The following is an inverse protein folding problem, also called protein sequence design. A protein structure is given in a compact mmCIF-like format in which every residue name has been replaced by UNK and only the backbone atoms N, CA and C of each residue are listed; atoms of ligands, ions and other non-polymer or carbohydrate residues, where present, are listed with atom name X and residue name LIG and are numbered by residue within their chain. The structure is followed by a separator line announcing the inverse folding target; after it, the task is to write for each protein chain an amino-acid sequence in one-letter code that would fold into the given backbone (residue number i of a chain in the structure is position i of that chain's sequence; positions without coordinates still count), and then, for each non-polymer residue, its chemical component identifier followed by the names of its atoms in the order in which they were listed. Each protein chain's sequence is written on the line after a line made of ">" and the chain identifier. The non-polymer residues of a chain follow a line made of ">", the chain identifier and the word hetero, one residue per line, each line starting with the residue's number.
data_IF_611412222892
#
_entry.id   IF_611412222892
#
_cell.length_a   1.000
_cell.length_b   1.000
_cell.length_c   1.000
_cell.angle_alpha   90.00
_cell.angle_beta   90.00
_cell.angle_gamma   90.00
#
_symmetry.space_group_name_H-M   'P 1'
#
loop_
_entity.id
_entity.type
_entity.pdbx_description
1 polymer ?
#
# COMPACT_ATOMS: atom_id res chain seq x y z
N UNK A 1 23.09 41.30 27.64
CA UNK A 1 21.93 42.47 27.41
C UNK A 1 20.59 41.80 27.22
N UNK A 2 19.74 41.22 28.11
CA UNK A 2 18.63 40.20 27.55
C UNK A 2 17.56 41.21 27.92
N UNK A 3 16.79 41.30 26.74
CA UNK A 3 15.18 42.50 27.07
C UNK A 3 13.97 42.07 28.20
N UNK A 4 14.64 42.94 28.83
CA UNK A 4 13.40 42.95 30.37
C UNK A 4 11.82 42.80 29.49
N UNK A 5 10.96 42.04 29.06
CA UNK A 5 9.77 42.32 29.13
C UNK A 5 8.81 42.87 30.45
N UNK A 6 8.51 44.23 30.44
CA UNK A 6 7.96 44.81 31.02
C UNK A 6 6.26 44.40 30.77
N UNK A 7 5.92 43.91 32.11
CA UNK A 7 4.40 43.42 32.28
C UNK A 7 3.39 44.26 32.35
N UNK A 8 2.32 44.61 31.54
CA UNK A 8 1.37 45.71 31.98
C UNK A 8 0.81 45.16 33.58
N UNK A 9 0.19 46.67 34.08
CA UNK A 9 -0.33 46.23 35.74
C UNK A 9 -1.83 46.09 35.53
N UNK A 10 -2.57 45.89 34.50
CA UNK A 10 -4.13 45.77 34.24
C UNK A 10 -4.54 44.10 34.99
N UNK A 11 -5.20 44.27 36.55
CA UNK A 11 -5.83 42.84 36.86
C UNK A 11 -6.02 42.22 35.55
N UNK A 12 -6.97 42.86 34.58
CA UNK A 12 -7.52 41.86 33.17
C UNK A 12 -6.34 41.27 32.48
N UNK A 13 -5.31 41.87 32.02
CA UNK A 13 -4.01 41.15 31.06
C UNK A 13 -3.94 39.92 31.85
N UNK A 14 -3.35 40.28 33.35
CA UNK A 14 -3.07 39.17 34.44
C UNK A 14 -3.64 38.06 34.57
N UNK A 15 -5.02 37.98 34.42
CA UNK A 15 -6.08 36.71 34.29
C UNK A 15 -6.60 36.31 33.01
N UNK A 16 -6.55 37.28 31.48
CA UNK A 16 -6.89 37.01 30.47
C UNK A 16 -5.79 36.27 30.03
N UNK A 17 -4.65 36.72 29.64
CA UNK A 17 -3.48 36.07 29.01
C UNK A 17 -2.91 34.75 29.42
N UNK A 18 -3.25 34.49 30.92
CA UNK A 18 -2.87 33.03 30.93
C UNK A 18 -4.69 32.16 30.92
N UNK A 19 -5.08 32.52 30.93
CA UNK A 19 -6.79 31.77 30.22
C UNK A 19 -6.01 31.91 28.63
N UNK A 20 -6.34 32.64 27.75
CA UNK A 20 -5.93 32.57 26.62
C UNK A 20 -4.73 31.29 25.77
N UNK A 21 -3.78 31.68 27.21
CA UNK A 21 -2.79 30.60 26.56
C UNK A 21 -2.91 29.12 27.18
N UNK A 22 -4.02 28.75 27.86
CA UNK A 22 -4.27 27.21 28.47
C UNK A 22 -5.12 27.10 27.51
N UNK A 23 -6.59 27.86 27.23
CA UNK A 23 -6.97 27.31 25.87
C UNK A 23 -5.95 27.45 24.75
N UNK A 24 -5.37 27.75 24.29
CA UNK A 24 -4.23 27.97 22.97
C UNK A 24 -3.61 26.37 22.90
N UNK A 25 -2.96 26.09 24.12
CA UNK A 25 -2.27 25.48 24.23
C UNK A 25 -3.49 23.71 24.29
N UNK A 26 -4.56 24.00 24.94
CA UNK A 26 -5.55 22.80 25.19
C UNK A 26 -6.17 22.45 23.46
N UNK A 27 -6.47 23.52 23.05
CA UNK A 27 -7.17 23.76 21.48
C UNK A 27 -5.69 22.65 20.47
N UNK A 28 -4.68 23.17 20.25
CA UNK A 28 -3.15 22.99 20.05
C UNK A 28 -3.07 21.25 19.88
N UNK A 29 -3.07 21.11 21.47
CA UNK A 29 -2.82 19.43 21.65
C UNK A 29 -4.43 18.38 20.98
N UNK A 30 -5.63 19.44 21.18
CA UNK A 30 -6.90 18.60 20.59
C UNK A 30 -6.45 18.31 18.74
N UNK A 31 -6.36 19.41 18.60
CA UNK A 31 -6.37 19.39 17.11
C UNK A 31 -4.47 18.45 16.52
N UNK A 32 -3.81 18.25 17.17
CA UNK A 32 -2.84 17.94 16.81
C UNK A 32 -3.28 16.04 16.95
N UNK A 33 -3.64 15.89 18.05
CA UNK A 33 -4.55 14.23 18.30
C UNK A 33 -5.37 14.00 17.52
N UNK A 34 -6.37 14.85 17.29
CA UNK A 34 -7.57 14.55 16.36
C UNK A 34 -6.89 14.40 14.76
N UNK A 35 -6.16 15.27 14.36
CA UNK A 35 -5.44 14.98 13.09
C UNK A 35 -4.54 14.08 12.71
N UNK A 36 -3.72 13.37 13.92
CA UNK A 36 -3.61 12.02 13.63
C UNK A 36 -4.03 10.87 13.98
N UNK A 37 -4.88 10.78 14.40
CA UNK A 37 -6.05 9.78 15.07
C UNK A 37 -6.81 9.80 13.30
N UNK A 38 -7.74 11.15 12.66
CA UNK A 38 -8.36 11.02 11.14
C UNK A 38 -7.25 10.21 10.33
N UNK A 39 -5.99 10.75 10.76
CA UNK A 39 -4.97 10.30 9.15
C UNK A 39 -4.69 8.87 9.84
N UNK A 40 -4.78 8.45 10.37
CA UNK A 40 -4.55 6.85 10.92
C UNK A 40 -5.45 6.24 10.42
N UNK A 41 -7.08 6.48 11.33
CA UNK A 41 -7.84 5.74 10.72
C UNK A 41 -8.32 5.67 9.05
N UNK A 42 -8.07 6.96 8.22
CA UNK A 42 -8.20 7.15 7.06
C UNK A 42 -7.36 6.49 6.23
N UNK A 43 -5.88 6.12 6.73
CA UNK A 43 -5.03 5.47 6.27
C UNK A 43 -5.31 3.72 6.31
N UNK A 44 -6.10 3.31 7.63
CA UNK A 44 -6.11 2.04 7.87
C UNK A 44 -7.49 1.47 7.03
N UNK A 45 -8.03 2.52 6.94
CA UNK A 45 -9.63 2.31 5.98
C UNK A 45 -8.99 1.68 4.59
N UNK A 46 -8.06 2.94 3.82
CA UNK A 46 -7.40 2.56 2.66
C UNK A 46 -6.70 1.35 2.27
N UNK A 47 -6.04 1.11 3.61
CA UNK A 47 -5.17 -0.27 3.30
C UNK A 47 -6.64 -1.61 3.17
N UNK A 48 -7.54 -1.12 4.09
CA UNK A 48 -8.39 -2.75 4.32
C UNK A 48 -9.25 -2.86 2.34
N UNK A 49 -9.96 -1.29 2.19
CA UNK A 49 -9.68 -1.32 1.03
C UNK A 49 -9.07 -1.77 -0.34
N UNK A 50 -7.69 -1.69 -0.17
CA UNK A 50 -7.06 -2.16 -1.36
C UNK A 50 -6.53 -3.49 -1.47
N UNK A 51 -6.62 -4.19 0.07
CA UNK A 51 -6.61 -5.55 0.14
C UNK A 51 -8.01 -6.36 -0.19
N UNK A 52 -8.93 -5.81 0.01
CA UNK A 52 -10.64 -6.09 -0.80
C UNK A 52 -10.41 -6.55 -2.21
N UNK A 53 -9.82 -5.23 -2.81
CA UNK A 53 -9.64 -5.15 -4.14
C UNK A 53 -8.84 -5.83 -4.43
N UNK A 54 -7.60 -5.79 -3.56
CA UNK A 54 -6.64 -7.26 -4.49
C UNK A 54 -7.15 -8.29 -4.71
N UNK A 55 -7.70 -8.77 -3.29
CA UNK A 55 -8.75 -10.14 -3.28
C UNK A 55 -8.94 -10.46 -4.25
N UNK A 56 -10.19 -9.56 -4.76
CA UNK A 56 -11.44 -9.53 -5.65
C UNK A 56 -10.22 -9.66 -7.20
N UNK A 57 -9.83 -8.97 -7.30
CA UNK A 57 -8.54 -8.89 -8.70
C UNK A 57 -7.79 -10.46 -8.92
N UNK A 58 -7.72 -10.85 -7.46
CA UNK A 58 -7.25 -12.38 -7.60
C UNK A 58 -7.75 -13.30 -7.69
N UNK A 59 -9.47 -13.32 -7.51
CA UNK A 59 -10.32 -14.07 -7.70
C UNK A 59 -11.23 -13.81 -8.91
N UNK A 60 -11.18 -12.82 -9.63
CA UNK A 60 -11.39 -12.39 -10.90
C UNK A 60 -10.53 -12.93 -11.82
N UNK A 61 -9.02 -13.24 -11.55
CA UNK A 61 -8.16 -13.52 -12.44
C UNK A 61 -7.73 -14.96 -12.35
N UNK A 62 -7.90 -15.55 -11.00
CA UNK A 62 -7.93 -16.99 -10.70
C UNK A 62 -8.21 -18.17 -11.99
N UNK A 63 -9.13 -18.14 -12.77
CA UNK A 63 -9.87 -19.22 -13.59
C UNK A 63 -8.89 -18.90 -14.51
N UNK A 64 -8.28 -17.52 -14.90
CA UNK A 64 -7.95 -17.64 -16.38
C UNK A 64 -6.28 -18.02 -16.53
N UNK A 65 -5.58 -17.46 -14.71
CA UNK A 65 -4.32 -17.86 -14.57
C UNK A 65 -4.61 -19.89 -14.47
N UNK A 66 -5.27 -20.15 -13.89
CA UNK A 66 -5.79 -21.48 -13.64
C UNK A 66 -5.38 -22.38 -15.08
N UNK A 67 -6.26 -22.13 -15.96
CA UNK A 67 -6.57 -22.53 -17.82
C UNK A 67 -5.26 -21.92 -18.01
N UNK A 68 -4.34 -21.14 -17.78
CA UNK A 68 -2.95 -20.68 -18.17
C UNK A 68 -3.61 -19.34 -19.99
N UNK A 69 -4.45 -18.91 -19.56
CA UNK A 69 -5.25 -17.84 -20.64
C UNK A 69 -4.64 -16.42 -20.23
N UNK A 70 -3.22 -16.17 -20.35
CA UNK A 70 -3.06 -15.14 -19.97
C UNK A 70 -3.32 -14.11 -20.48
N UNK A 71 -4.08 -14.06 -21.93
CA UNK A 71 -4.64 -12.73 -22.62
C UNK A 71 -6.24 -12.36 -21.74
N UNK A 72 -6.84 -13.57 -21.31
CA UNK A 72 -7.69 -13.11 -20.66
C UNK A 72 -7.83 -12.60 -19.81
N UNK A 73 -6.71 -12.71 -18.73
CA UNK A 73 -6.25 -11.81 -17.58
C UNK A 73 -5.59 -10.74 -17.85
N UNK A 74 -4.70 -10.89 -19.31
CA UNK A 74 -4.36 -9.11 -19.04
C UNK A 74 -5.28 -8.03 -20.03
N UNK A 75 -6.67 -8.64 -20.25
CA UNK A 75 -7.59 -7.89 -20.85
C UNK A 75 -8.46 -7.51 -19.37
N UNK A 76 -8.65 -9.18 -18.80
CA UNK A 76 -9.27 -8.31 -17.14
C UNK A 76 -8.80 -7.56 -16.64
N UNK A 77 -7.24 -6.89 -16.51
CA UNK A 77 -6.34 -6.17 -15.61
C UNK A 77 -6.35 -5.18 -16.37
N UNK A 78 -6.85 -4.99 -17.16
CA UNK A 78 -6.53 -3.74 -18.28
C UNK A 78 -8.26 -3.02 -17.92
N UNK A 79 -8.72 -3.64 -18.00
CA UNK A 79 -10.18 -3.14 -17.56
C UNK A 79 -10.50 -2.70 -16.28
N UNK A 80 -9.97 -3.21 -15.10
CA UNK A 80 -9.73 -3.33 -13.93
C UNK A 80 -9.18 -1.90 -13.22
N UNK A 81 -8.04 -1.69 -14.08
CA UNK A 81 -7.12 -0.90 -14.13
C UNK A 81 -7.63 0.77 -14.48
N UNK A 82 -8.69 0.78 -15.46
CA UNK A 82 -9.21 1.80 -16.44
C UNK A 82 -10.42 1.80 -15.32
N UNK A 83 -10.85 1.92 -14.13
CA UNK A 83 -11.87 2.21 -13.18
C UNK A 83 -11.49 3.20 -12.58
N UNK A 84 -12.31 4.10 -11.67
CA UNK A 84 -11.47 5.00 -10.97
C UNK A 84 -10.73 4.37 -9.65
N UNK A 85 -9.76 5.22 -9.61
CA UNK A 85 -8.74 4.97 -7.86
C UNK A 85 -7.99 3.93 -8.26
N UNK A 86 -7.65 3.50 -9.49
CA UNK A 86 -6.66 2.47 -9.52
C UNK A 86 -5.71 2.79 -10.15
N UNK A 87 -4.60 3.13 -9.75
CA UNK A 87 -3.35 3.46 -10.28
C UNK A 87 -2.84 3.14 -11.56
N UNK A 88 -2.58 1.53 -11.05
CA UNK A 88 -1.89 0.50 -12.00
C UNK A 88 -1.92 -0.43 -11.27
N UNK A 89 -2.26 -1.76 -12.17
CA UNK A 89 -2.42 -2.87 -11.74
C UNK A 89 -0.92 -3.84 -12.19
N UNK A 90 -0.29 -4.58 -11.38
CA UNK A 90 1.00 -5.45 -11.93
C UNK A 90 1.18 -6.78 -12.03
N UNK A 91 1.48 -7.54 -12.93
CA UNK A 91 1.75 -9.21 -12.01
C UNK A 91 3.28 -9.55 -12.16
N UNK A 92 3.99 -9.71 -11.29
CA UNK A 92 5.54 -10.56 -11.20
C UNK A 92 5.35 -11.42 -11.12
N UNK A 93 6.38 -12.67 -11.96
CA UNK A 93 7.05 -13.74 -11.51
C UNK A 93 7.69 -13.52 -10.33
N UNK A 94 8.29 -14.78 -10.30
CA UNK A 94 9.03 -14.94 -9.07
C UNK A 94 10.55 -14.66 -9.44
N UNK A 95 10.95 -13.97 -10.52
CA UNK A 95 12.28 -13.63 -10.46
C UNK A 95 12.47 -11.95 -11.03
N UNK A 96 11.02 -11.33 -10.77
CA UNK A 96 11.14 -9.92 -10.50
C UNK A 96 10.65 -9.14 -11.95
N UNK A 97 10.20 -9.98 -13.06
CA UNK A 97 9.84 -9.31 -14.24
C UNK A 97 8.02 -9.63 -14.24
N UNK A 98 8.16 -8.39 -14.67
CA UNK A 98 6.40 -7.84 -15.01
C UNK A 98 6.08 -8.92 -16.14
N UNK A 99 5.18 -10.01 -15.77
CA UNK A 99 4.05 -10.76 -17.04
C UNK A 99 3.14 -10.49 -17.34
N UNK A 100 2.36 -9.34 -16.21
CA UNK A 100 1.00 -8.62 -16.74
C UNK A 100 1.10 -7.60 -16.09
N UNK A 101 0.85 -6.34 -16.87
CA UNK A 101 0.19 -4.90 -16.82
C UNK A 101 -0.84 -4.39 -16.96
N UNK A 102 -1.45 -3.43 -16.15
CA UNK A 102 -2.37 -2.65 -17.30
C UNK A 102 -2.19 -1.51 -17.60
N UNK A 103 -0.10 -1.13 -17.95
CA UNK A 103 0.49 -0.45 -18.65
C UNK A 103 1.68 -1.50 -19.86
N UNK A 104 0.96 -1.73 -20.76
CA UNK A 104 2.09 -2.59 -21.57
C UNK A 104 3.24 -2.77 -22.00
N UNK A 105 3.63 -1.64 -21.77
CA UNK A 105 5.09 -1.46 -22.16
C UNK A 105 5.75 -1.49 -20.95
N UNK A 106 5.27 -1.95 -19.61
CA UNK A 106 5.84 -2.80 -18.13
C UNK A 106 6.00 -4.00 -18.68
N UNK A 107 5.45 -4.34 -19.27
CA UNK A 107 5.61 -6.14 -19.77
C UNK A 107 7.03 -6.28 -19.99
N UNK A 108 7.69 -7.82 -19.86
CA UNK A 108 8.45 -8.16 -19.56
C UNK A 108 10.08 -7.37 -19.04
N UNK A 109 9.61 -5.99 -18.08
CA UNK A 109 10.82 -5.57 -17.44
C UNK A 109 11.26 -6.55 -16.47
N UNK A 110 12.20 -6.05 -15.99
CA UNK A 110 12.59 -6.79 -14.72
C UNK A 110 13.10 -5.82 -13.69
N UNK A 111 12.60 -6.00 -12.26
CA UNK A 111 12.85 -5.31 -11.26
C UNK A 111 13.99 -6.15 -10.26
N UNK A 112 14.73 -4.99 -9.68
CA UNK A 112 15.69 -6.01 -8.70
C UNK A 112 15.09 -6.87 -7.28
N UNK A 113 15.28 -7.94 -7.19
CA UNK A 113 14.95 -8.79 -6.11
C UNK A 113 15.11 -7.91 -4.70
N UNK A 114 15.83 -7.12 -4.48
CA UNK A 114 16.08 -6.42 -3.03
C UNK A 114 15.07 -4.94 -3.30
N UNK A 115 14.48 -4.42 -4.78
CA UNK A 115 13.37 -3.45 -4.43
C UNK A 115 12.40 -3.70 -3.38
N UNK A 116 11.62 -2.94 -3.29
CA UNK A 116 10.79 -2.59 -2.13
C UNK A 116 9.46 -3.49 -1.99
N UNK A 117 9.17 -4.11 -3.75
CA UNK A 117 8.22 -4.99 -4.23
C UNK A 117 8.57 -5.95 -3.63
N UNK A 118 10.24 -7.03 -4.13
CA UNK A 118 10.47 -8.01 -4.24
C UNK A 118 11.16 -8.63 -2.72
N UNK A 119 11.49 -7.74 -1.89
CA UNK A 119 12.41 -7.61 -0.56
C UNK A 119 11.53 -8.41 0.37
N UNK A 120 10.33 -8.64 0.34
CA UNK A 120 9.20 -8.88 1.43
C UNK A 120 9.55 -10.49 1.12
N UNK A 121 9.63 -11.19 -0.09
CA UNK A 121 9.27 -12.43 -0.27
C UNK A 121 11.00 -13.04 -0.22
N UNK A 122 12.05 -12.14 -1.00
CA UNK A 122 13.45 -12.77 -1.40
C UNK A 122 14.17 -12.75 0.07
N UNK A 123 14.22 -11.13 0.90
CA UNK A 123 14.81 -10.98 2.05
C UNK A 123 14.34 -11.83 3.52
N UNK A 124 13.00 -12.82 3.39
CA UNK A 124 12.74 -13.15 4.45
C UNK A 124 12.97 -15.17 4.31
N UNK A 125 13.31 -15.44 5.30
CA UNK A 125 12.88 -16.87 5.78
C UNK A 125 12.04 -17.60 5.06
N UNK A 126 12.07 -18.79 4.20
CA UNK A 126 11.15 -19.61 3.71
C UNK A 126 10.16 -20.06 5.04
N UNK A 127 10.00 -19.47 5.80
CA UNK A 127 8.59 -19.53 6.77
C UNK A 127 7.57 -18.34 7.34
N UNK A 128 7.80 -17.40 6.57
CA UNK A 128 7.39 -16.19 6.34
C UNK A 128 5.50 -16.71 5.91
N UNK A 129 4.45 -16.57 6.28
CA UNK A 129 3.58 -16.85 6.01
C UNK A 129 3.42 -15.50 5.36
N UNK A 130 1.69 -15.96 4.33
CA UNK A 130 1.66 -15.08 3.33
C UNK A 130 0.90 -13.74 3.72
N UNK A 131 -0.11 -13.64 4.70
CA UNK A 131 -0.31 -12.39 5.37
C UNK A 131 1.15 -11.65 6.00
N UNK A 132 2.52 -12.35 6.21
CA UNK A 132 3.30 -11.36 6.52
C UNK A 132 4.11 -10.79 4.96
N UNK A 133 4.00 -11.55 4.34
CA UNK A 133 4.58 -10.81 3.21
C UNK A 133 3.93 -9.92 2.02
N UNK A 134 2.77 -9.93 2.49
CA UNK A 134 1.58 -8.56 1.83
C UNK A 134 2.00 -7.08 2.93
N UNK A 135 2.21 -6.29 2.23
CA UNK A 135 2.37 -5.22 2.42
C UNK A 135 1.90 -4.16 1.42
N UNK A 136 1.40 -2.59 2.65
CA UNK A 136 0.61 -1.71 2.00
C UNK A 136 1.51 -0.56 2.39
N UNK A 137 2.28 -0.14 1.35
CA UNK A 137 2.90 1.14 1.54
C UNK A 137 2.66 2.80 0.72
N UNK A 138 2.67 3.84 1.45
CA UNK A 138 2.65 5.09 0.49
C UNK A 138 3.88 5.16 -0.99
N UNK A 139 3.30 4.97 -2.02
CA UNK A 139 4.12 5.26 -2.68
C UNK A 139 4.33 6.36 -3.82
N UNK A 140 4.91 7.07 -4.19
CA UNK A 140 5.30 8.33 -5.51
C UNK A 140 5.18 7.51 -6.37
N UNK A 141 4.25 7.66 -7.33
CA UNK A 141 4.46 7.02 -8.59
C UNK A 141 5.09 8.39 -9.83
N UNK A 142 5.97 8.22 -10.07
CA UNK A 142 6.54 9.06 -11.54
C UNK A 142 6.02 10.55 -12.06
N UNK A 143 5.81 11.77 -11.74
CA UNK A 143 4.91 12.68 -12.40
C UNK A 143 3.62 12.77 -11.74
N UNK A 144 3.18 11.42 -10.32
CA UNK A 144 1.57 11.71 -9.76
C UNK A 144 1.63 11.98 -8.35
N UNK A 145 0.44 11.82 -8.10
CA UNK A 145 -0.11 11.62 -6.94
C UNK A 145 0.79 10.49 -6.20
N UNK A 146 0.60 10.86 -4.32
CA UNK A 146 1.12 9.95 -3.79
C UNK A 146 -0.14 8.85 -3.43
N UNK A 147 0.37 7.83 -4.09
CA UNK A 147 -0.62 6.46 -4.36
C UNK A 147 -0.53 5.90 -3.12
N UNK A 148 -1.29 4.66 -2.71
CA UNK A 148 -1.12 3.39 -1.83
C UNK A 148 -1.16 1.96 -2.88
N UNK A 149 0.34 1.70 -2.51
CA UNK A 149 0.57 0.77 -3.52
C UNK A 149 0.44 -0.28 -2.40
N UNK A 150 -0.51 -1.42 -2.52
CA UNK A 150 -1.07 -2.73 -1.95
C UNK A 150 0.13 -4.37 -2.90
N UNK A 151 0.70 -4.63 -2.43
CA UNK A 151 1.49 -6.01 -2.63
C UNK A 151 0.59 -7.64 -1.92
N UNK A 152 0.35 -7.92 -3.12
CA UNK A 152 -0.78 -9.31 -2.24
C UNK A 152 0.40 -10.51 -3.27
N UNK A 153 0.30 -11.76 -2.61
CA UNK A 153 1.25 -12.87 -3.34
C UNK A 153 0.02 -13.94 -3.34
N UNK A 154 0.23 -14.35 -4.49
CA UNK A 154 -0.50 -15.23 -5.14
C UNK A 154 0.09 -16.51 -4.85
N UNK A 155 -0.89 -17.42 -4.46
CA UNK A 155 -0.11 -18.81 -3.55
C UNK A 155 -0.29 -19.47 -4.59
N UNK A 156 0.40 -21.01 -5.00
CA UNK A 156 0.26 -22.13 -5.84
C UNK A 156 -0.46 -23.26 -4.46
N UNK A 157 -1.70 -23.05 -5.26
CA UNK A 157 -2.79 -23.68 -4.49
C UNK A 157 -2.46 -25.30 -5.04
N UNK A 158 -3.28 -26.38 -4.53
CA UNK A 158 -3.02 -27.44 -4.96
C UNK A 158 -3.82 -27.41 -6.05
N UNK A 159 -5.10 -26.84 -6.65
CA UNK A 159 -5.76 -26.85 -8.11
C UNK A 159 -4.09 -25.96 -9.09
N UNK A 160 -3.81 -24.98 -8.88
CA UNK A 160 -2.68 -24.68 -9.39
C UNK A 160 -1.30 -25.39 -9.71
N UNK A 161 -0.77 -26.37 -8.60
CA UNK A 161 0.02 -27.52 -8.58
C UNK A 161 -0.14 -29.08 -9.38
N UNK A 162 -1.50 -28.78 -9.13
CA UNK A 162 -2.13 -29.94 -10.43
C UNK A 162 -2.11 -29.37 -11.59
N UNK A 163 -2.00 -28.66 -12.23
CA UNK A 163 -2.44 -27.48 -13.44
C UNK A 163 -1.20 -27.88 -14.47
N UNK A 164 -1.04 -28.04 -15.75
CA UNK A 164 0.00 -28.81 -16.38
C UNK A 164 1.29 -27.78 -16.73
N UNK A 165 1.08 -26.25 -15.55
CA UNK A 165 1.87 -24.90 -15.95
C UNK A 165 2.82 -24.47 -14.83
N UNK A 166 1.98 -25.11 -13.52
CA UNK A 166 2.89 -24.59 -12.23
C UNK A 166 3.97 -26.29 -11.61
N UNK A 167 4.87 -25.72 -11.35
CA UNK A 167 5.33 -27.43 -10.85
C UNK A 167 5.31 -27.76 -9.14
N UNK A 168 5.12 -28.43 -8.76
CA UNK A 168 4.44 -28.70 -7.39
C UNK A 168 4.89 -27.63 -6.06
N UNK A 169 4.43 -27.93 -5.44
CA UNK A 169 4.96 -26.47 -4.35
C UNK A 169 6.21 -26.98 -3.33
N UNK A 170 6.65 -28.49 -3.76
CA UNK A 170 8.10 -29.00 -3.32
C UNK A 170 9.04 -28.14 -4.23
N UNK A 171 8.77 -28.12 -5.60
CA UNK A 171 10.19 -27.62 -6.51
C UNK A 171 10.27 -26.13 -6.51
N UNK A 172 9.03 -25.82 -5.59
CA UNK A 172 9.22 -23.51 -5.40
C UNK A 172 10.29 -23.43 -4.96
N UNK A 173 11.25 -23.19 -4.65
CA UNK A 173 12.76 -22.39 -4.86
C UNK A 173 12.71 -21.08 -4.55
#
# INVERSE_FOLDING_TARGET
>A
MFPKFRAPRSLGIRLLLPLFLTVGVVFTVHSYVDYRSTKANLLGLLRSNADQDSDLIRRATHDGMLLNRLDEVQETITHLAAGPGVAAIRVYDKRGVIVLSAHPEEIGRHIELDSETCISCHKQDETASVGQLERSGLARVPEGAEVLRHLSVIENEASCASAACHASPSQQK
#
